data_IF_332590817175
#
_entry.id   IF_332590817175
#
_cell.length_a   1.000
_cell.length_b   1.000
_cell.length_c   1.000
_cell.angle_alpha   90.00
_cell.angle_beta   90.00
_cell.angle_gamma   90.00
#
_symmetry.space_group_name_H-M   'P 1'
#
loop_
_entity.id
_entity.type
_entity.pdbx_description
1 polymer ?
#
# COMPACT_ATOMS: atom_id res chain seq x y z
N UNK A 1 -11.55 5.04 17.73
CA UNK A 1 -11.81 3.60 18.82
C UNK A 1 -13.76 3.78 18.81
N UNK A 2 -14.68 2.63 18.49
CA UNK A 2 -15.81 2.76 18.59
C UNK A 2 -16.06 1.79 19.89
N UNK A 3 -16.91 2.08 20.80
CA UNK A 3 -17.76 1.37 22.00
C UNK A 3 -18.88 1.40 21.59
N UNK A 4 -19.35 -0.40 22.21
CA UNK A 4 -20.79 -0.77 22.55
C UNK A 4 -20.85 -1.09 23.34
N UNK A 5 -21.98 -1.44 23.77
CA UNK A 5 -22.90 -2.13 25.04
C UNK A 5 -22.37 -2.85 25.42
N UNK A 6 -22.18 -3.25 26.76
CA UNK A 6 -21.54 -4.11 27.12
C UNK A 6 -22.28 -5.87 26.61
N UNK A 7 -23.57 -5.92 26.59
CA UNK A 7 -24.55 -6.86 26.37
C UNK A 7 -24.52 -7.57 24.88
N UNK A 8 -23.90 -6.62 24.03
CA UNK A 8 -23.83 -6.51 22.65
C UNK A 8 -22.50 -7.55 22.23
N UNK A 9 -23.37 -9.01 21.79
CA UNK A 9 -21.95 -9.69 21.22
C UNK A 9 -20.94 -9.20 20.21
N UNK A 10 -19.48 -9.84 20.59
CA UNK A 10 -18.76 -9.03 19.76
C UNK A 10 -18.99 -9.25 17.95
N UNK A 11 -19.20 -10.33 17.57
CA UNK A 11 -19.49 -10.27 16.34
C UNK A 11 -20.47 -9.85 15.64
N UNK A 12 -21.93 -9.61 16.27
CA UNK A 12 -22.77 -8.09 15.94
C UNK A 12 -22.69 -7.47 16.26
N UNK A 13 -21.64 -6.67 16.68
CA UNK A 13 -21.03 -5.57 16.66
C UNK A 13 -19.86 -5.49 15.70
N UNK A 14 -19.15 -5.93 15.13
CA UNK A 14 -18.25 -6.49 13.78
C UNK A 14 -19.73 -6.78 12.98
N UNK A 15 -20.18 -7.33 12.15
CA UNK A 15 -21.14 -7.14 11.54
C UNK A 15 -21.71 -5.45 11.23
N UNK A 16 -22.50 -4.88 12.04
CA UNK A 16 -23.11 -3.74 12.15
C UNK A 16 -21.94 -2.54 11.99
N UNK A 17 -20.54 -2.49 11.78
CA UNK A 17 -19.13 -1.72 11.52
C UNK A 17 -19.09 -2.17 10.34
N UNK A 18 -18.93 -3.34 9.78
CA UNK A 18 -18.67 -3.54 8.36
C UNK A 18 -19.79 -3.15 7.75
N UNK A 19 -21.42 -3.26 7.90
CA UNK A 19 -22.38 -2.58 7.04
C UNK A 19 -22.74 -1.44 7.00
N UNK A 20 -21.93 -0.57 8.01
CA UNK A 20 -21.92 0.42 8.17
C UNK A 20 -20.61 1.22 7.33
N UNK A 21 -19.62 0.81 7.22
CA UNK A 21 -18.44 1.04 6.31
C UNK A 21 -18.84 0.86 4.99
N UNK A 22 -19.36 -0.58 4.35
CA UNK A 22 -20.00 -0.91 3.11
C UNK A 22 -20.88 -0.09 2.77
N UNK A 23 -21.92 0.83 3.94
CA UNK A 23 -22.89 1.80 3.04
C UNK A 23 -22.80 3.41 3.28
N UNK A 24 -21.76 3.53 3.63
CA UNK A 24 -20.43 4.73 4.17
C UNK A 24 -19.68 4.89 2.79
N UNK A 25 -19.40 3.63 1.69
CA UNK A 25 -18.45 3.67 0.86
C UNK A 25 -18.40 4.56 -0.32
N UNK A 26 -19.56 4.83 -0.83
CA UNK A 26 -19.73 5.56 -2.00
C UNK A 26 -19.82 7.26 -1.52
N UNK A 27 -19.67 7.19 -0.06
CA UNK A 27 -19.88 8.72 0.55
C UNK A 27 -18.38 9.09 0.92
N UNK A 28 -17.79 8.19 0.46
CA UNK A 28 -15.88 8.82 1.02
C UNK A 28 -15.61 9.20 -0.42
N UNK A 29 -14.77 10.24 0.05
CA UNK A 29 -13.77 10.79 -0.58
C UNK A 29 -12.89 9.56 -1.41
N UNK A 30 -12.85 10.28 -3.21
CA UNK A 30 -12.14 8.87 -4.43
C UNK A 30 -10.64 9.05 -4.09
N UNK A 31 -10.41 9.77 -3.39
CA UNK A 31 -8.78 9.58 -3.19
C UNK A 31 -8.40 9.16 -1.81
N UNK A 32 -8.56 8.79 -1.26
CA UNK A 32 -8.64 8.15 -0.26
C UNK A 32 -7.57 6.65 -0.22
N UNK A 33 -6.42 6.58 0.04
CA UNK A 33 -5.48 5.90 -0.23
C UNK A 33 -5.56 4.69 0.22
N UNK A 34 -6.31 4.35 0.83
CA UNK A 34 -7.20 2.69 1.20
C UNK A 34 -8.03 2.97 1.98
N UNK A 35 -9.40 1.92 1.00
CA UNK A 35 -10.47 1.68 2.49
C UNK A 35 -10.17 1.42 3.38
N UNK A 36 -11.55 1.98 4.49
CA UNK A 36 -11.15 2.00 6.35
C UNK A 36 -11.30 0.48 6.22
N UNK A 37 -10.15 0.12 7.41
CA UNK A 37 -10.49 -1.15 7.75
C UNK A 37 -10.51 -1.17 9.33
N UNK A 38 -11.28 -1.62 9.81
CA UNK A 38 -11.68 -2.15 11.60
C UNK A 38 -10.83 -3.36 12.09
N UNK A 39 -10.51 -3.35 13.59
CA UNK A 39 -10.04 -4.46 13.97
C UNK A 39 -10.54 -4.50 15.21
N UNK A 40 -10.42 -5.99 15.89
CA UNK A 40 -11.38 -6.15 17.00
C UNK A 40 -9.59 -6.56 17.99
N UNK A 41 -9.91 -5.19 18.58
CA UNK A 41 -9.04 -4.96 19.65
C UNK A 41 -9.20 -4.44 20.29
N UNK A 42 -8.32 -4.42 21.94
CA UNK A 42 -8.54 -3.32 22.90
C UNK A 42 -7.14 -2.60 22.82
N UNK A 43 -7.05 -0.87 22.20
CA UNK A 43 -5.82 -0.55 22.03
C UNK A 43 -5.60 -0.36 23.49
N UNK A 44 -6.12 -0.30 24.83
CA UNK A 44 -5.51 -0.63 25.93
C UNK A 44 -4.53 -1.92 26.63
N UNK A 45 -4.71 -3.18 25.53
CA UNK A 45 -3.91 -3.88 25.72
C UNK A 45 -2.72 -4.24 24.98
N UNK A 46 -1.93 -4.33 25.52
CA UNK A 46 -0.50 -4.52 25.03
C UNK A 46 -0.30 -5.65 23.94
N UNK A 47 0.44 -5.94 23.57
CA UNK A 47 0.75 -6.90 22.53
C UNK A 47 1.12 -8.58 23.40
N UNK A 48 0.18 -9.72 22.90
CA UNK A 48 0.64 -10.94 24.19
C UNK A 48 2.06 -11.02 23.23
N UNK A 49 2.59 -11.04 22.18
CA UNK A 49 3.71 -11.52 21.48
C UNK A 49 4.61 -10.59 20.84
N UNK A 50 5.44 -10.24 21.04
CA UNK A 50 6.51 -9.41 20.04
C UNK A 50 7.17 -10.28 19.36
N UNK A 51 7.40 -10.64 17.64
CA UNK A 51 8.77 -10.91 17.03
C UNK A 51 9.37 -9.66 16.06
N UNK A 52 10.64 -10.21 16.77
CA UNK A 52 11.61 -9.60 15.10
C UNK A 52 12.09 -10.34 14.53
N UNK A 53 11.64 -9.82 13.04
CA UNK A 53 12.05 -10.62 12.13
C UNK A 53 12.96 -10.01 11.63
N UNK A 54 14.41 -10.93 11.16
CA UNK A 54 16.06 -10.19 10.54
C UNK A 54 16.17 -11.09 9.69
N UNK A 55 16.98 -10.57 8.88
CA UNK A 55 17.90 -11.42 7.58
C UNK A 55 18.87 -11.23 7.60
N UNK A 56 20.25 -11.83 7.21
CA UNK A 56 21.39 -12.21 7.09
C UNK A 56 21.83 -11.89 5.47
N UNK A 57 20.80 -11.92 4.34
CA UNK A 57 21.00 -12.61 3.14
C UNK A 57 19.70 -11.26 2.43
N UNK A 58 18.53 -11.13 2.87
CA UNK A 58 17.67 -10.19 2.17
C UNK A 58 18.00 -8.78 2.31
N UNK A 59 17.83 -7.86 2.18
CA UNK A 59 17.19 -6.64 2.28
C UNK A 59 16.32 -6.75 2.92
N UNK A 60 15.90 -5.42 3.87
CA UNK A 60 15.24 -5.15 5.40
C UNK A 60 13.86 -4.96 4.55
N UNK A 61 13.45 -4.38 2.98
CA UNK A 61 12.43 -3.97 2.09
C UNK A 61 11.57 -5.34 2.10
N UNK A 62 12.85 -6.44 1.42
CA UNK A 62 11.75 -7.70 1.07
C UNK A 62 11.85 -7.94 2.27
N UNK A 63 12.12 -8.26 3.42
CA UNK A 63 12.27 -8.79 4.63
C UNK A 63 10.43 -8.46 4.87
N UNK A 64 10.27 -7.09 4.96
CA UNK A 64 9.55 -6.10 5.52
C UNK A 64 8.27 -6.67 4.90
N UNK A 65 8.06 -6.94 3.43
CA UNK A 65 7.48 -7.55 2.26
C UNK A 65 7.23 -8.85 2.34
N UNK A 66 7.46 -9.68 3.00
CA UNK A 66 7.45 -11.11 3.38
C UNK A 66 6.80 -11.42 4.29
N UNK A 67 7.17 -10.51 5.52
CA UNK A 67 6.24 -10.53 6.84
C UNK A 67 4.83 -10.04 6.79
N UNK A 68 4.75 -9.01 6.03
CA UNK A 68 3.45 -8.23 5.50
C UNK A 68 2.41 -9.19 5.11
N UNK A 69 2.81 -9.77 3.49
CA UNK A 69 2.37 -10.60 2.61
C UNK A 69 2.20 -11.75 3.13
N UNK A 70 2.98 -12.51 3.98
CA UNK A 70 2.95 -14.09 4.30
C UNK A 70 2.43 -13.93 5.52
N UNK A 71 3.79 -13.88 6.46
CA UNK A 71 3.72 -13.84 7.96
C UNK A 71 2.63 -13.19 8.70
N UNK A 72 2.29 -11.74 8.74
CA UNK A 72 1.80 -11.37 9.14
C UNK A 72 0.02 -11.88 8.93
N UNK A 73 -0.11 -12.52 7.34
CA UNK A 73 -1.57 -12.12 7.13
C UNK A 73 -1.78 -14.01 7.47
N UNK A 74 -0.80 -15.03 7.77
CA UNK A 74 -1.15 -16.36 8.00
C UNK A 74 -1.09 -16.23 10.11
N UNK A 75 -0.24 -15.22 10.67
CA UNK A 75 -0.98 -15.22 12.17
C UNK A 75 -2.25 -14.78 12.29
N UNK A 76 -2.48 -13.75 11.51
CA UNK A 76 -3.99 -12.67 11.57
C UNK A 76 -5.14 -14.07 11.42
N UNK A 77 -4.77 -15.32 10.96
CA UNK A 77 -5.74 -15.89 10.58
C UNK A 77 -6.02 -17.12 11.88
N UNK A 78 -5.03 -16.97 12.91
CA UNK A 78 -5.26 -17.77 13.48
C UNK A 78 -6.34 -17.20 14.86
N UNK A 79 -6.93 -18.17 15.32
CA UNK A 79 -8.17 -18.33 16.26
C UNK A 79 -7.47 -17.29 17.39
N UNK A 80 -8.17 -16.54 18.09
CA UNK A 80 -7.83 -15.62 19.21
C UNK A 80 -7.18 -14.52 19.25
N UNK A 81 -6.01 -14.56 17.54
CA UNK A 81 -5.72 -12.98 17.09
C UNK A 81 -6.60 -11.93 16.45
N UNK A 82 -6.68 -10.85 17.36
CA UNK A 82 -7.33 -9.63 17.43
C UNK A 82 -6.65 -8.63 16.39
N UNK A 83 -5.42 -8.84 16.11
CA UNK A 83 -4.82 -7.58 15.26
C UNK A 83 -3.33 -7.85 15.14
N UNK A 84 -2.30 -8.05 13.95
CA UNK A 84 -1.35 -7.77 13.73
C UNK A 84 -0.53 -6.70 13.32
N UNK A 85 0.47 -5.77 13.67
CA UNK A 85 0.75 -4.92 13.51
C UNK A 85 2.45 -5.07 12.80
N UNK A 86 2.82 -4.55 12.08
CA UNK A 86 4.55 -4.56 11.87
C UNK A 86 4.63 -2.96 12.16
N UNK A 87 6.35 -2.82 12.21
CA UNK A 87 6.62 -1.89 13.05
C UNK A 87 8.31 -1.64 12.57
N UNK A 88 8.71 -0.68 12.28
CA UNK A 88 10.45 -0.42 11.90
C UNK A 88 10.47 -1.20 10.45
N UNK A 89 9.80 -1.78 9.39
CA UNK A 89 9.76 -2.16 8.58
C UNK A 89 10.12 -0.77 7.47
N UNK A 90 10.28 -1.27 6.14
CA UNK A 90 10.65 -0.03 4.91
C UNK A 90 9.70 -0.97 3.93
N UNK A 91 8.02 -0.07 3.44
CA UNK A 91 7.64 -0.67 2.25
C UNK A 91 8.15 -0.81 1.42
N UNK A 92 8.88 -1.62 0.52
CA UNK A 92 8.70 -0.89 -1.06
C UNK A 92 7.81 0.27 -1.65
N UNK A 93 8.35 1.11 -2.45
CA UNK A 93 8.17 1.80 -3.27
C UNK A 93 8.72 2.23 -4.45
N UNK A 94 8.30 2.87 -5.84
CA UNK A 94 8.72 3.61 -6.30
C UNK A 94 9.37 5.12 -6.00
N UNK A 95 10.70 5.35 -5.62
CA UNK A 95 10.63 6.63 -5.42
C UNK A 95 11.14 7.71 -6.93
N UNK A 96 10.47 8.66 -7.07
CA UNK A 96 10.84 9.28 -8.43
C UNK A 96 11.25 11.06 -7.40
N UNK A 97 12.61 11.13 -7.77
CA UNK A 97 12.99 12.48 -7.49
C UNK A 97 13.43 13.43 -8.16
N UNK A 98 12.24 14.04 -8.37
CA UNK A 98 12.31 15.26 -9.50
C UNK A 98 13.64 16.26 -9.21
N UNK A 99 14.23 16.27 -10.79
CA UNK A 99 15.29 17.31 -10.76
C UNK A 99 14.97 18.82 -10.92
N UNK A 100 14.79 19.51 -10.30
CA UNK A 100 14.32 21.08 -10.59
C UNK A 100 15.02 21.70 -11.73
N UNK A 101 16.37 21.66 -12.16
CA UNK A 101 17.23 22.15 -12.87
C UNK A 101 16.76 21.31 -14.40
N UNK A 102 16.57 20.62 -14.36
CA UNK A 102 16.10 19.35 -15.68
C UNK A 102 14.48 20.18 -16.51
N UNK A 103 13.83 19.79 -14.51
CA UNK A 103 12.19 20.49 -15.11
C UNK A 103 12.16 21.82 -15.76
N UNK A 104 12.85 22.52 -15.12
CA UNK A 104 12.97 24.18 -15.53
C UNK A 104 13.11 23.89 -17.33
N UNK A 105 14.51 23.44 -17.60
CA UNK A 105 14.84 23.75 -18.61
C UNK A 105 14.31 22.59 -19.78
N UNK A 106 12.93 22.39 -19.73
CA UNK A 106 11.86 21.87 -20.64
C UNK A 106 11.02 22.57 -20.31
N UNK A 107 10.70 23.71 -19.36
CA UNK A 107 9.48 24.37 -19.07
C UNK A 107 8.22 23.34 -18.02
N UNK A 108 8.64 22.61 -17.26
CA UNK A 108 7.75 21.67 -16.57
C UNK A 108 8.06 22.05 -15.09
N UNK A 109 7.01 21.73 -14.47
CA UNK A 109 6.99 22.03 -12.85
C UNK A 109 6.28 20.90 -12.23
N UNK A 110 6.28 20.43 -11.00
CA UNK A 110 5.79 19.34 -10.32
C UNK A 110 4.73 18.79 -10.18
N UNK A 111 3.73 19.79 -10.62
CA UNK A 111 2.20 19.09 -10.76
C UNK A 111 2.00 18.45 -12.34
N UNK A 112 2.75 19.02 -12.99
CA UNK A 112 2.89 18.46 -14.50
C UNK A 112 3.67 16.96 -14.69
N UNK A 113 4.07 16.95 -13.73
CA UNK A 113 4.80 15.60 -13.31
C UNK A 113 4.11 14.21 -12.56
N UNK A 114 3.46 14.87 -11.62
CA UNK A 114 2.37 14.61 -10.93
C UNK A 114 1.63 13.85 -12.02
N UNK A 115 0.75 14.61 -12.36
CA UNK A 115 -0.27 14.75 -13.89
C UNK A 115 0.18 13.58 -14.76
N UNK A 116 1.14 13.18 -15.21
CA UNK A 116 2.05 12.27 -15.81
C UNK A 116 2.37 11.19 -15.22
N UNK A 117 2.26 10.90 -14.03
CA UNK A 117 2.79 9.80 -12.98
C UNK A 117 1.09 8.72 -13.29
N UNK A 118 0.36 9.59 -12.50
CA UNK A 118 -1.02 9.45 -12.09
C UNK A 118 -2.11 8.84 -13.32
N UNK A 119 -1.83 9.42 -14.77
CA UNK A 119 -2.21 9.55 -15.96
C UNK A 119 -1.94 8.18 -16.02
N UNK A 120 -0.41 7.87 -16.34
CA UNK A 120 0.15 6.54 -16.88
C UNK A 120 -0.07 4.99 -15.71
N UNK A 121 -0.79 5.59 -14.50
CA UNK A 121 -0.88 4.38 -14.00
C UNK A 121 -1.84 4.30 -13.51
N UNK A 122 -3.66 4.53 -14.56
CA UNK A 122 -4.78 4.96 -14.37
C UNK A 122 -5.12 3.05 -15.18
N UNK A 123 -6.10 2.24 -14.16
CA UNK A 123 -7.15 1.01 -15.04
C UNK A 123 -7.89 1.67 -15.43
N UNK A 124 -8.29 1.88 -16.96
CA UNK A 124 -9.43 2.08 -17.62
C UNK A 124 -10.23 0.66 -18.00
N UNK A 125 -10.87 0.49 -18.41
CA UNK A 125 -11.79 -0.45 -19.14
C UNK A 125 -11.83 0.02 -20.67
N UNK A 126 -11.01 -0.88 -20.98
CA UNK A 126 -10.91 -1.26 -22.57
C UNK A 126 -11.89 -1.94 -24.08
N UNK A 127 -13.20 -2.31 -22.69
CA UNK A 127 -14.54 -2.01 -23.30
C UNK A 127 -14.39 -4.23 -24.16
N UNK A 128 -14.99 -3.93 -24.78
CA UNK A 128 -15.89 -5.82 -25.43
C UNK A 128 -15.51 -5.88 -26.57
N UNK A 129 -14.95 -7.35 -26.83
CA UNK A 129 -15.49 -7.86 -28.42
C UNK A 129 -16.76 -8.50 -28.37
N UNK A 130 -17.56 -8.47 -28.72
CA UNK A 130 -18.56 -8.95 -28.67
C UNK A 130 -18.69 -9.94 -29.75
N UNK A 131 -19.51 -10.70 -30.16
CA UNK A 131 -19.74 -11.89 -30.99
C UNK A 131 -21.12 -11.89 -30.53
N UNK A 132 -21.88 -12.89 -31.76
CA UNK A 132 -23.25 -12.69 -31.57
C UNK A 132 -23.42 -14.38 -30.56
N UNK A 133 -22.65 -14.99 -30.22
CA UNK A 133 -22.51 -15.92 -29.49
C UNK A 133 -21.70 -15.57 -28.01
N UNK A 134 -20.52 -14.61 -28.37
CA UNK A 134 -19.88 -14.54 -26.84
C UNK A 134 -19.04 -13.11 -26.62
N UNK A 135 -19.34 -12.76 -25.73
CA UNK A 135 -18.57 -11.39 -25.25
C UNK A 135 -17.45 -11.62 -24.75
N UNK A 136 -16.27 -11.10 -24.90
CA UNK A 136 -15.05 -11.13 -24.28
C UNK A 136 -14.57 -10.00 -24.17
N UNK A 137 -14.56 -9.05 -22.82
CA UNK A 137 -14.37 -8.33 -21.88
C UNK A 137 -12.47 -8.07 -22.15
N UNK A 138 -11.83 -7.14 -22.40
CA UNK A 138 -10.44 -6.36 -23.30
C UNK A 138 -10.34 -6.24 -21.98
N UNK A 139 -9.29 -6.84 -21.04
CA UNK A 139 -8.46 -6.54 -19.89
C UNK A 139 -6.80 -5.96 -20.26
N UNK A 140 -6.10 -4.94 -19.82
CA UNK A 140 -5.04 -4.61 -20.23
C UNK A 140 -4.38 -4.39 -18.84
N UNK A 141 -3.42 -4.57 -18.69
CA UNK A 141 -2.94 -4.78 -17.17
C UNK A 141 -1.76 -3.68 -17.26
N UNK A 142 -1.93 -2.12 -17.24
CA UNK A 142 -1.91 -1.48 -17.81
C UNK A 142 -1.03 -0.50 -16.83
N UNK A 143 -0.85 -1.05 -15.42
CA UNK A 143 -0.34 -0.57 -13.94
C UNK A 143 1.20 -0.99 -13.84
N UNK A 144 1.98 -0.01 -14.06
CA UNK A 144 3.75 0.25 -13.70
C UNK A 144 4.10 -0.01 -12.40
N UNK A 145 4.75 -1.38 -12.62
CA UNK A 145 5.04 -2.02 -11.09
C UNK A 145 6.46 -1.76 -10.96
N UNK A 146 7.44 -1.30 -11.40
CA UNK A 146 8.64 -0.90 -11.30
C UNK A 146 9.62 0.06 -11.85
N UNK A 147 10.66 0.43 -11.33
CA UNK A 147 11.16 2.02 -11.50
C UNK A 147 11.32 1.87 -12.62
N UNK A 148 11.77 0.63 -13.82
CA UNK A 148 12.12 0.68 -14.88
C UNK A 148 11.10 1.21 -16.10
N UNK A 149 9.80 0.73 -15.72
CA UNK A 149 8.58 1.13 -16.56
C UNK A 149 8.43 2.43 -15.94
N UNK A 150 8.31 2.88 -14.88
CA UNK A 150 8.16 4.41 -14.80
C UNK A 150 9.18 5.29 -15.33
N UNK A 151 10.44 4.58 -15.68
CA UNK A 151 11.63 5.72 -16.14
C UNK A 151 10.69 6.53 -17.68
N UNK A 152 10.48 5.50 -18.69
CA UNK A 152 9.64 5.76 -20.07
C UNK A 152 8.60 6.42 -20.08
N UNK A 153 7.83 6.32 -18.70
CA UNK A 153 6.19 7.63 -19.09
C UNK A 153 7.49 8.93 -19.56
N UNK A 154 6.40 9.30 -20.39
CA UNK A 154 6.14 10.67 -21.49
C UNK A 154 5.67 11.31 -20.50
N UNK A 155 6.25 12.28 -20.09
CA UNK A 155 5.89 13.81 -19.23
C UNK A 155 5.39 14.91 -20.16
N UNK A 156 6.22 15.19 -21.23
CA UNK A 156 5.61 16.29 -22.37
C UNK A 156 6.18 16.08 -23.32
N UNK A 157 5.98 16.11 -24.34
CA UNK A 157 6.59 16.28 -26.17
C UNK A 157 7.50 18.12 -26.15
N UNK A 158 8.93 17.99 -26.84
CA UNK A 158 9.36 19.23 -26.85
C UNK A 158 9.63 19.16 -28.47
N UNK A 159 9.46 20.12 -29.51
CA UNK A 159 9.71 19.93 -30.49
C UNK A 159 9.60 18.65 -31.17
N UNK A 160 8.48 17.85 -30.72
CA UNK A 160 7.72 16.55 -31.69
C UNK A 160 9.08 15.47 -31.00
N UNK A 161 10.09 15.84 -29.84
CA UNK A 161 10.81 14.92 -29.18
C UNK A 161 9.66 14.72 -27.97
N UNK A 162 9.52 13.46 -27.58
CA UNK A 162 9.20 12.88 -26.30
C UNK A 162 9.93 13.17 -25.26
N UNK A 163 9.91 13.86 -24.21
CA UNK A 163 10.72 14.55 -22.40
C UNK A 163 9.92 13.31 -22.06
N UNK A 164 10.87 12.41 -21.63
CA UNK A 164 10.62 11.25 -20.47
C UNK A 164 11.04 11.49 -19.02
N UNK A 165 10.52 10.84 -17.95
CA UNK A 165 10.06 10.94 -16.41
C UNK A 165 12.03 10.85 -16.18
N UNK A 166 12.69 9.82 -16.89
CA UNK A 166 14.14 9.98 -16.42
C UNK A 166 15.15 10.99 -17.09
N UNK A 167 14.31 11.80 -17.75
CA UNK A 167 15.21 13.31 -18.15
C UNK A 167 14.78 14.13 -17.14
N UNK A 168 13.95 14.28 -16.65
CA UNK A 168 13.29 15.30 -15.60
C UNK A 168 13.67 14.72 -14.15
N UNK A 169 13.68 13.42 -13.91
CA UNK A 169 13.47 12.62 -11.96
C UNK A 169 14.49 11.66 -12.19
N UNK A 170 15.30 11.22 -11.30
CA UNK A 170 15.57 9.71 -10.64
C UNK A 170 14.97 9.10 -9.97
N UNK A 171 14.64 8.22 -11.43
CA UNK A 171 13.58 6.93 -10.63
C UNK A 171 14.33 5.62 -10.14
N UNK A 172 13.77 5.14 -8.64
CA UNK A 172 14.48 4.14 -8.63
C UNK A 172 13.46 3.15 -7.52
N UNK A 173 13.76 1.75 -7.36
CA UNK A 173 13.48 1.48 -6.66
C UNK A 173 13.85 1.47 -5.01
N UNK A 174 13.17 2.03 -4.44
CA UNK A 174 13.44 2.53 -2.90
C UNK A 174 11.91 2.08 -1.50
N UNK A 175 12.39 2.42 -0.45
CA UNK A 175 11.07 2.22 0.44
C UNK A 175 10.20 3.69 0.65
N UNK A 176 9.17 3.38 1.10
CA UNK A 176 7.97 3.98 0.81
C UNK A 176 8.27 5.56 1.80
N UNK A 177 9.73 5.04 3.08
CA UNK A 177 9.73 5.88 4.52
C UNK A 177 11.20 5.45 4.62
N UNK A 178 12.01 6.21 3.81
CA UNK A 178 13.33 5.66 4.54
C UNK A 178 13.90 6.16 6.14
N UNK A 179 13.32 6.81 6.62
CA UNK A 179 13.10 6.70 8.23
C UNK A 179 12.61 5.91 9.14
N UNK A 180 11.80 5.00 8.64
CA UNK A 180 11.83 3.99 9.72
C UNK A 180 12.56 2.80 9.56
N UNK A 181 13.15 2.87 11.33
CA UNK A 181 13.89 1.80 11.28
C UNK A 181 13.70 1.10 12.48
N UNK A 182 13.52 -0.25 13.12
CA UNK A 182 13.69 -1.10 14.03
C UNK A 182 14.61 -1.97 14.46
N UNK A 183 15.15 -2.41 15.50
CA UNK A 183 16.29 -3.16 16.06
C UNK A 183 16.07 -4.35 16.81
N UNK A 184 16.55 -5.51 16.60
CA UNK A 184 16.24 -6.52 17.94
C UNK A 184 17.89 -7.04 18.00
N UNK A 185 17.86 -7.05 19.58
CA UNK A 185 19.68 -6.88 19.82
C UNK A 185 20.87 -6.25 18.59
N UNK A 186 20.59 -5.19 18.44
CA UNK A 186 21.35 -4.14 17.87
C UNK A 186 21.19 -4.54 16.70
N UNK A 187 20.54 -5.73 15.63
CA UNK A 187 20.30 -6.18 14.70
C UNK A 187 19.42 -5.56 13.99
N UNK A 188 19.25 -4.80 12.67
CA UNK A 188 18.05 -4.29 12.28
C UNK A 188 17.12 -5.63 11.71
N UNK A 189 15.52 -5.36 12.21
CA UNK A 189 14.60 -5.93 12.50
C UNK A 189 13.35 -5.05 12.02
N UNK A 190 12.36 -6.57 11.43
CA UNK A 190 11.00 -5.78 11.17
C UNK A 190 9.92 -6.82 12.41
N UNK A 191 9.68 -5.64 13.41
CA UNK A 191 8.65 -5.46 14.48
C UNK A 191 7.40 -6.51 14.15
N UNK A 192 6.89 -7.94 14.46
CA UNK A 192 5.25 -7.87 14.24
C UNK A 192 5.50 -7.99 16.10
N UNK A 193 3.90 -7.09 16.39
CA UNK A 193 3.49 -7.06 18.04
C UNK A 193 1.98 -8.24 17.22
N UNK A 194 1.66 -8.85 18.35
CA UNK A 194 0.60 -9.36 18.19
C UNK A 194 -0.45 -9.69 19.15
N UNK A 195 -1.48 -9.11 18.76
CA UNK A 195 -2.82 -8.65 19.96
C UNK A 195 -3.80 -9.63 20.16
N UNK A 196 -4.07 -9.63 21.02
CA UNK A 196 -5.10 -10.94 21.35
C UNK A 196 -6.58 -10.55 20.76
N UNK A 197 -7.51 -11.11 20.81
CA UNK A 197 -8.98 -10.90 20.42
C UNK A 197 -9.51 -10.67 21.91
N UNK A 198 -10.71 -9.76 22.02
CA UNK A 198 -10.92 -9.80 23.56
C UNK A 198 -12.01 -10.67 23.68
N UNK A 199 -12.03 -11.24 25.14
CA UNK A 199 -12.88 -12.32 25.61
C UNK A 199 -11.76 -13.75 24.77
N UNK A 200 -10.38 -13.96 24.43
CA UNK A 200 -9.68 -14.97 24.21
C UNK A 200 -8.61 -14.84 25.30
N UNK A 201 -8.40 -16.29 25.72
CA UNK A 201 -7.13 -16.59 26.71
C UNK A 201 -5.68 -16.73 25.56
#
# INVERSE_FOLDING_TARGET
>A
TLQFLLDLALDSAEQSVQASINAAANLLPTDIPAPPVYSKVNPADAPILTLGITSKTLPMIQVQNLADTRVAQKISQVVGVGLVTLSGGQRPAVRVQANPKALAANGLNLEDLRTAITTANVKRAKGNLDTPARSYVIDANDQLRSAAEYRGVVVTYKNGAPVVLSDVADVREDAENVRLAAWMNEVPAVILNIQRQPGTN
#
